data_IF_524057417471
#
_entry.id   IF_524057417471
#
_cell.length_a   1.000
_cell.length_b   1.000
_cell.length_c   1.000
_cell.angle_alpha   90.00
_cell.angle_beta   90.00
_cell.angle_gamma   90.00
#
_symmetry.space_group_name_H-M   'P 1'
#
loop_
_entity.id
_entity.type
_entity.pdbx_description
1 polymer ?
#
# COMPACT_ATOMS: atom_id res chain seq x y z
N UNK A 1 19.13 -6.69 -16.10
CA UNK A 1 19.17 -7.90 -15.34
C UNK A 1 17.91 -8.23 -14.93
N UNK A 2 17.97 -9.74 -14.48
CA UNK A 2 16.73 -10.05 -14.02
C UNK A 2 16.95 -10.15 -12.92
N UNK A 3 16.02 -9.61 -11.86
CA UNK A 3 15.45 -9.46 -10.40
C UNK A 3 15.90 -10.97 -10.65
N UNK A 4 16.54 -11.39 -8.66
CA UNK A 4 16.47 -12.84 -8.05
C UNK A 4 15.96 -12.60 -7.15
N UNK A 5 15.77 -12.03 -6.30
CA UNK A 5 14.98 -11.50 -4.74
C UNK A 5 14.39 -10.68 -4.67
N UNK A 6 14.50 -9.33 -5.34
CA UNK A 6 13.33 -8.18 -4.94
C UNK A 6 12.63 -8.51 -6.11
N UNK A 7 11.12 -8.25 -5.47
CA UNK A 7 9.95 -8.09 -6.76
C UNK A 7 9.39 -6.99 -7.07
N UNK A 8 8.33 -6.25 -7.09
CA UNK A 8 8.03 -4.85 -7.65
C UNK A 8 7.74 -4.36 -6.13
N UNK A 9 7.90 -4.65 -5.06
CA UNK A 9 7.40 -4.29 -3.44
C UNK A 9 8.71 -4.90 -2.56
N UNK A 10 9.91 -4.65 -2.59
CA UNK A 10 11.16 -5.29 -1.68
C UNK A 10 10.91 -6.43 -1.78
N UNK A 11 11.60 -7.81 -1.24
CA UNK A 11 11.27 -9.05 -1.25
C UNK A 11 10.73 -9.74 -0.50
N UNK A 12 9.80 -10.37 -0.99
CA UNK A 12 8.45 -11.14 -0.78
C UNK A 12 8.17 -12.25 -1.13
N UNK A 13 7.79 -13.19 -0.14
CA UNK A 13 7.44 -14.80 -0.60
C UNK A 13 6.67 -15.44 0.87
N UNK A 14 6.89 -17.04 0.16
CA UNK A 14 6.46 -17.90 1.91
C UNK A 14 7.82 -18.00 2.41
N UNK A 15 7.61 -17.70 4.30
CA UNK A 15 8.71 -17.95 4.99
C UNK A 15 8.93 -19.51 4.69
N UNK A 16 10.73 -19.70 5.09
CA UNK A 16 11.40 -20.43 4.67
C UNK A 16 11.47 -21.21 3.12
N UNK A 17 11.09 -20.26 2.06
CA UNK A 17 11.13 -20.83 0.95
C UNK A 17 12.51 -20.68 0.30
N UNK A 18 12.97 -20.53 -0.53
CA UNK A 18 13.93 -20.20 -1.69
C UNK A 18 14.41 -19.17 -1.93
N UNK A 19 13.50 -17.78 -1.55
CA UNK A 19 13.44 -16.40 -1.52
C UNK A 19 13.83 -15.66 -0.22
N UNK A 20 13.31 -16.43 0.80
CA UNK A 20 13.11 -15.65 2.27
C UNK A 20 13.30 -16.81 3.63
N UNK A 21 14.12 -16.85 3.62
CA UNK A 21 15.39 -17.71 4.66
C UNK A 21 15.71 -16.72 5.65
N UNK A 22 16.23 -17.15 6.90
CA UNK A 22 17.04 -16.45 7.91
C UNK A 22 18.53 -15.94 7.29
N UNK A 23 19.13 -16.72 6.79
CA UNK A 23 20.16 -16.48 5.97
C UNK A 23 20.42 -15.51 4.75
N UNK A 24 19.04 -15.18 3.63
CA UNK A 24 18.36 -14.77 2.80
C UNK A 24 18.41 -13.27 3.50
N UNK A 25 18.05 -13.38 5.01
CA UNK A 25 17.47 -12.01 5.14
C UNK A 25 18.70 -11.05 6.06
N UNK A 26 19.51 -11.85 6.57
CA UNK A 26 20.89 -11.53 7.11
C UNK A 26 21.78 -10.96 5.51
N UNK A 27 21.71 -12.03 4.57
CA UNK A 27 22.56 -11.42 3.30
C UNK A 27 21.64 -10.13 3.25
N UNK A 28 20.88 -9.94 3.26
CA UNK A 28 20.04 -8.77 2.31
C UNK A 28 20.56 -7.49 3.30
N UNK A 29 20.41 -7.59 4.78
CA UNK A 29 20.83 -7.01 5.95
C UNK A 29 22.37 -6.31 5.83
N UNK A 30 23.28 -7.38 5.55
CA UNK A 30 24.91 -6.93 5.41
C UNK A 30 24.88 -6.34 4.11
N UNK A 31 24.11 -6.30 3.38
CA UNK A 31 24.68 -6.16 1.58
C UNK A 31 23.94 -4.45 1.72
N UNK A 32 22.74 -4.31 2.39
CA UNK A 32 22.05 -3.07 2.80
C UNK A 32 23.13 -1.98 3.11
N UNK A 33 23.07 -2.16 4.24
CA UNK A 33 24.24 -2.02 5.23
C UNK A 33 25.53 -1.77 4.85
N UNK A 34 26.04 -2.27 4.10
CA UNK A 34 27.33 -1.69 3.19
C UNK A 34 27.12 -0.89 2.29
N UNK A 35 25.86 -0.53 1.31
CA UNK A 35 25.37 0.21 0.68
C UNK A 35 25.16 1.98 0.95
N UNK A 36 25.15 1.38 2.53
CA UNK A 36 24.37 2.87 3.25
C UNK A 36 25.45 2.88 4.01
N UNK A 37 26.37 2.27 4.18
CA UNK A 37 27.64 3.02 5.39
C UNK A 37 28.55 4.05 4.52
N UNK A 38 28.18 5.17 5.22
CA UNK A 38 29.15 6.34 3.69
C UNK A 38 29.13 7.42 5.02
N UNK A 39 30.14 7.61 4.96
CA UNK A 39 31.20 8.83 5.73
C UNK A 39 31.95 8.42 7.04
N UNK A 40 31.74 9.19 7.79
CA UNK A 40 32.90 9.52 8.89
C UNK A 40 31.69 8.72 9.93
N UNK A 41 30.36 9.25 10.05
CA UNK A 41 29.29 9.28 11.68
C UNK A 41 28.86 7.91 11.57
N UNK A 42 28.28 7.38 12.89
CA UNK A 42 27.43 6.62 13.21
C UNK A 42 26.18 5.62 12.35
N UNK A 43 26.50 5.40 11.40
CA UNK A 43 25.57 4.83 10.27
C UNK A 43 24.36 3.97 11.07
N UNK A 44 22.88 4.08 11.34
CA UNK A 44 21.78 3.35 11.86
C UNK A 44 20.79 3.40 10.61
N UNK A 45 20.18 1.79 11.40
CA UNK A 45 18.61 1.63 10.32
C UNK A 45 17.83 1.51 11.71
N UNK A 46 16.78 1.42 10.99
CA UNK A 46 15.10 1.36 12.03
C UNK A 46 14.57 0.18 11.11
N UNK A 47 14.27 -0.53 12.29
CA UNK A 47 14.04 -1.63 11.58
C UNK A 47 11.93 -1.82 12.42
N UNK A 48 11.06 -1.87 11.27
CA UNK A 48 9.67 -2.03 11.65
C UNK A 48 9.13 -3.48 11.03
N UNK A 49 8.20 -3.83 11.83
CA UNK A 49 7.71 -5.27 11.71
C UNK A 49 5.83 -5.47 11.72
N UNK A 50 5.13 -6.20 11.05
CA UNK A 50 3.92 -6.02 10.89
C UNK A 50 4.13 -7.67 12.42
N UNK A 51 2.90 -8.06 12.37
CA UNK A 51 2.71 -8.80 13.91
C UNK A 51 2.95 -10.70 13.27
N UNK A 52 3.30 -10.68 12.04
CA UNK A 52 3.52 -12.53 12.12
C UNK A 52 4.38 -13.05 12.38
N UNK A 53 3.82 -14.28 12.67
CA UNK A 53 5.29 -14.92 13.86
C UNK A 53 6.43 -14.86 12.85
N UNK A 54 6.55 -15.26 11.64
CA UNK A 54 8.04 -15.19 11.21
C UNK A 54 8.70 -13.78 11.03
N UNK A 55 8.01 -12.71 11.25
CA UNK A 55 8.71 -11.58 11.94
C UNK A 55 10.07 -11.65 12.73
N UNK A 56 9.45 -12.10 13.75
CA UNK A 56 10.72 -12.53 15.11
C UNK A 56 12.05 -13.26 14.12
N UNK A 57 11.87 -14.08 13.30
CA UNK A 57 13.08 -15.20 12.99
C UNK A 57 14.03 -13.64 11.69
N UNK A 58 12.93 -13.22 11.21
CA UNK A 58 13.36 -12.18 9.71
C UNK A 58 14.11 -10.80 10.39
N UNK A 59 13.61 -10.35 11.58
CA UNK A 59 14.18 -9.24 12.36
C UNK A 59 15.42 -9.83 12.70
N UNK A 60 15.28 -10.98 13.84
CA UNK A 60 16.78 -10.92 14.37
C UNK A 60 18.10 -11.75 13.41
N UNK A 61 17.54 -12.23 12.35
CA UNK A 61 18.51 -11.94 10.95
C UNK A 61 19.16 -10.94 10.54
N UNK A 62 18.13 -10.18 10.10
CA UNK A 62 18.66 -8.63 9.55
C UNK A 62 19.27 -8.15 10.98
N UNK A 63 18.99 -7.65 11.86
CA UNK A 63 20.01 -7.52 13.11
C UNK A 63 21.26 -8.08 13.01
N UNK A 64 21.39 -9.21 13.08
CA UNK A 64 22.79 -9.70 12.85
C UNK A 64 23.36 -9.06 11.40
N UNK A 65 22.93 -9.16 10.34
CA UNK A 65 23.46 -8.68 9.23
C UNK A 65 23.89 -7.29 9.50
N UNK A 66 22.89 -6.31 9.84
CA UNK A 66 23.80 -4.47 9.42
C UNK A 66 24.59 -5.01 10.48
N UNK A 67 24.14 -5.23 11.97
CA UNK A 67 25.12 -5.48 13.44
C UNK A 67 26.95 -5.50 12.55
N UNK A 68 26.84 -6.86 12.26
CA UNK A 68 28.01 -7.46 11.86
C UNK A 68 28.79 -6.57 10.47
N UNK A 69 28.19 -5.06 9.42
CA UNK A 69 28.42 -4.23 9.14
C UNK A 69 28.96 -3.02 9.31
N UNK A 70 28.88 -2.74 10.78
CA UNK A 70 28.84 -1.64 11.52
C UNK A 70 27.52 -0.92 11.76
N UNK A 71 26.73 -1.29 11.17
CA UNK A 71 25.35 -0.31 11.62
C UNK A 71 24.73 -0.31 13.01
N UNK A 72 24.30 0.59 13.68
CA UNK A 72 23.17 0.57 14.67
C UNK A 72 21.87 0.50 14.19
N UNK A 73 21.11 -0.23 14.70
CA UNK A 73 19.93 -1.25 14.63
C UNK A 73 18.77 -0.61 15.51
N UNK A 74 17.87 0.36 14.96
CA UNK A 74 16.84 0.40 16.16
C UNK A 74 15.53 -0.06 15.88
N UNK A 75 15.35 -0.93 16.85
CA UNK A 75 14.15 -2.09 16.66
C UNK A 75 12.58 -1.58 17.22
N UNK A 76 11.60 -1.11 16.43
CA UNK A 76 9.82 -0.63 16.83
C UNK A 76 9.60 -1.83 17.15
N UNK A 77 9.91 -2.67 17.03
CA UNK A 77 8.30 -3.76 17.24
C UNK A 77 7.05 -3.90 15.93
N UNK A 78 5.76 -4.37 16.26
CA UNK A 78 5.17 -4.04 15.50
C UNK A 78 4.67 -2.38 15.45
N UNK A 79 4.45 -1.92 14.22
CA UNK A 79 4.15 -0.73 13.67
C UNK A 79 4.16 -0.45 11.88
N UNK A 80 3.00 0.40 11.64
CA UNK A 80 2.68 0.35 10.35
C UNK A 80 4.17 1.02 9.39
N UNK A 81 3.97 0.50 8.30
CA UNK A 81 4.71 1.25 7.17
C UNK A 81 5.25 2.37 6.81
N UNK A 82 4.19 3.34 6.66
CA UNK A 82 4.16 4.89 6.74
C UNK A 82 4.76 4.92 8.22
N UNK A 83 5.27 4.56 8.87
CA UNK A 83 5.19 4.85 10.20
C UNK A 83 7.15 4.37 10.24
N UNK A 84 7.34 3.85 9.92
CA UNK A 84 9.05 2.87 9.75
C UNK A 84 9.59 4.33 8.72
N UNK A 85 8.66 4.54 8.02
CA UNK A 85 8.96 5.51 6.88
C UNK A 85 9.52 6.73 7.47
N UNK A 86 8.50 7.39 8.17
CA UNK A 86 8.42 8.34 9.26
C UNK A 86 9.39 8.73 10.00
N UNK A 87 9.70 7.45 10.88
CA UNK A 87 10.83 7.23 11.74
C UNK A 87 12.38 6.98 10.89
N UNK A 88 12.61 6.53 9.95
CA UNK A 88 13.68 6.94 9.54
C UNK A 88 14.00 8.15 9.45
N UNK A 89 13.29 9.01 9.01
CA UNK A 89 13.53 10.38 8.75
C UNK A 89 13.49 11.14 9.87
N UNK A 90 12.60 10.93 10.75
CA UNK A 90 13.07 11.90 12.21
C UNK A 90 13.70 11.23 12.99
N UNK A 91 14.47 10.17 12.82
CA UNK A 91 15.37 9.81 13.97
C UNK A 91 17.01 10.00 12.91
N UNK A 92 16.73 10.91 11.55
CA UNK A 92 17.84 10.49 10.89
C UNK A 92 18.78 9.21 10.76
N UNK A 93 18.07 8.51 10.37
CA UNK A 93 18.27 7.38 9.97
C UNK A 93 19.18 6.72 8.35
N UNK A 94 20.40 6.20 8.14
CA UNK A 94 20.55 5.80 7.05
C UNK A 94 19.66 5.19 6.44
N UNK A 95 18.76 4.35 6.68
CA UNK A 95 18.23 3.05 5.92
C UNK A 95 16.79 2.77 7.00
N UNK A 96 15.44 2.79 6.67
CA UNK A 96 14.64 1.86 7.48
C UNK A 96 14.50 0.75 6.33
N UNK A 97 13.55 -0.20 7.72
CA UNK A 97 13.36 -1.40 6.82
C UNK A 97 12.36 -2.13 7.57
N UNK A 98 10.80 -2.48 6.25
CA UNK A 98 9.83 -2.71 7.27
C UNK A 98 9.78 -4.01 6.70
N UNK A 99 9.30 -4.87 7.99
CA UNK A 99 9.07 -6.52 7.50
C UNK A 99 7.68 -6.65 7.78
N UNK A 100 7.54 -7.17 6.54
CA UNK A 100 5.57 -7.13 6.43
C UNK A 100 5.55 -8.04 4.68
N UNK A 101 4.30 -8.51 4.60
CA UNK A 101 3.79 -8.69 3.30
C UNK A 101 2.65 -7.92 2.84
N UNK A 102 2.41 -7.07 3.54
CA UNK A 102 1.28 -6.43 3.45
C UNK A 102 0.16 -6.72 3.50
N UNK A 103 -1.02 -7.21 2.59
CA UNK A 103 -2.30 -7.92 2.72
C UNK A 103 -2.32 -9.42 2.73
N UNK A 104 -1.67 -9.81 2.54
CA UNK A 104 -1.11 -11.45 2.71
C UNK A 104 -1.56 -11.99 3.63
N UNK A 105 -1.52 -13.26 3.80
CA UNK A 105 -1.97 -14.42 5.10
C UNK A 105 -0.18 -14.47 5.57
N UNK A 106 -0.23 -14.82 6.76
CA UNK A 106 0.63 -15.20 7.64
C UNK A 106 2.00 -15.72 7.24
N UNK A 107 1.56 -16.99 6.05
CA UNK A 107 2.67 -17.73 5.76
C UNK A 107 3.43 -16.93 4.83
N UNK A 108 3.32 -15.52 4.06
CA UNK A 108 3.73 -14.92 3.50
C UNK A 108 4.89 -13.72 4.46
N UNK A 109 5.90 -13.98 3.87
CA UNK A 109 6.54 -12.41 4.46
C UNK A 109 7.39 -11.71 3.25
N UNK A 110 7.86 -10.36 4.15
CA UNK A 110 8.63 -9.71 2.99
C UNK A 110 9.87 -9.20 3.74
N UNK A 111 10.73 -8.01 3.19
CA UNK A 111 11.42 -7.09 3.86
C UNK A 111 11.47 -5.97 2.77
N UNK A 112 10.97 -4.80 3.00
CA UNK A 112 11.15 -3.61 2.17
C UNK A 112 12.35 -2.51 2.91
N UNK A 113 12.65 -1.61 2.28
CA UNK A 113 13.37 -0.77 2.45
C UNK A 113 13.38 0.48 2.10
N UNK A 114 14.02 1.72 3.09
CA UNK A 114 13.10 3.05 2.58
C UNK A 114 14.68 3.71 2.72
N UNK A 115 14.86 4.61 1.84
CA UNK A 115 15.74 5.88 2.08
C UNK A 115 16.53 6.57 3.10
N UNK A 116 17.29 7.17 3.50
CA UNK A 116 16.72 8.22 4.23
C UNK A 116 16.21 9.76 4.25
N UNK A 117 15.59 9.47 3.52
CA UNK A 117 14.88 10.28 2.88
C UNK A 117 13.08 10.05 3.28
N UNK A 118 13.00 8.62 3.59
CA UNK A 118 11.97 8.41 3.79
C UNK A 118 11.28 7.78 2.22
N UNK A 119 11.56 7.40 1.43
CA UNK A 119 11.15 6.75 -0.17
C UNK A 119 11.31 5.33 -0.22
N UNK A 120 10.83 4.54 -0.61
CA UNK A 120 11.49 3.35 -1.04
C UNK A 120 12.27 3.39 -1.73
N UNK A 121 13.29 2.70 -1.75
CA UNK A 121 14.62 2.07 -2.62
C UNK A 121 14.13 2.40 -4.22
N UNK A 122 15.09 2.97 -5.41
CA UNK A 122 15.21 2.66 -6.44
C UNK A 122 15.36 1.29 -6.94
N UNK A 123 15.13 1.23 -8.19
CA UNK A 123 15.31 -0.39 -8.65
C UNK A 123 17.26 -0.31 -8.96
N UNK A 124 17.71 0.42 -8.98
CA UNK A 124 18.86 0.17 -9.31
C UNK A 124 20.01 0.13 -7.84
N UNK A 125 19.23 0.42 -6.83
CA UNK A 125 19.59 0.24 -5.65
C UNK A 125 19.39 -1.18 -5.30
N UNK A 126 18.21 -1.53 -5.36
CA UNK A 126 17.76 -2.55 -5.07
C UNK A 126 18.62 -3.77 -5.79
N UNK A 127 19.01 -3.43 -7.25
CA UNK A 127 20.12 -4.36 -8.41
C UNK A 127 20.54 -4.28 -7.36
N UNK A 128 21.68 -3.33 -6.77
CA UNK A 128 23.32 -3.49 -6.38
C UNK A 128 23.11 -4.11 -4.89
N UNK A 129 21.72 -3.86 -4.08
CA UNK A 129 21.57 -4.82 -2.81
C UNK A 129 22.05 -6.47 -3.45
N UNK A 130 21.16 -7.20 -4.22
CA UNK A 130 21.48 -8.47 -5.01
C UNK A 130 22.21 -8.95 -5.05
N UNK A 131 23.12 -7.90 -5.85
CA UNK A 131 24.73 -7.97 -6.86
C UNK A 131 25.35 -8.22 -5.37
N UNK A 132 25.19 -7.56 -4.17
CA UNK A 132 26.11 -7.60 -3.27
C UNK A 132 25.92 -9.07 -2.59
N UNK A 133 24.83 -9.48 -2.12
CA UNK A 133 23.96 -10.50 -1.35
C UNK A 133 25.05 -11.80 -2.19
N UNK A 134 24.93 -11.70 -3.66
CA UNK A 134 25.17 -12.97 -4.36
C UNK A 134 27.34 -12.83 -3.87
N UNK A 135 27.30 -11.84 -3.68
CA UNK A 135 29.17 -11.52 -3.32
C UNK A 135 29.60 -12.22 -2.09
N UNK A 136 31.10 -12.41 -1.66
CA UNK A 136 31.44 -12.45 -0.48
C UNK A 136 31.03 -11.83 0.03
N UNK A 137 29.89 -11.74 1.36
CA UNK A 137 30.10 -10.42 2.17
C UNK A 137 30.78 -10.50 3.24
N UNK A 138 31.58 -11.67 3.25
CA UNK A 138 33.42 -11.85 4.65
C UNK A 138 33.88 -10.29 4.61
N UNK A 139 34.27 -10.11 3.33
CA UNK A 139 35.08 -8.58 2.90
C UNK A 139 34.34 -7.67 3.33
N UNK A 140 33.56 -7.09 4.43
CA UNK A 140 33.19 -5.76 4.85
C UNK A 140 32.62 -6.10 6.06
N UNK A 141 33.41 -7.14 6.59
CA UNK A 141 32.28 -7.08 8.54
C UNK A 141 33.35 -6.21 9.19
N UNK A 142 32.73 -5.53 9.94
CA UNK A 142 33.09 -4.25 10.96
C UNK A 142 33.72 -5.30 11.85
N UNK A 143 34.64 -5.10 12.84
CA UNK A 143 35.79 -5.47 13.71
C UNK A 143 36.02 -4.53 15.26
N UNK A 144 36.06 -5.18 16.24
CA UNK A 144 36.30 -4.65 17.27
C UNK A 144 34.90 -3.93 17.84
N UNK A 145 35.66 -2.31 18.37
CA UNK A 145 34.55 -1.77 18.54
C UNK A 145 33.96 -0.74 16.80
N UNK A 146 33.78 -1.34 16.28
CA UNK A 146 33.14 -1.37 14.84
C UNK A 146 31.87 -1.72 14.65
N UNK A 147 31.60 -2.52 15.23
CA UNK A 147 30.68 -3.54 15.63
C UNK A 147 29.43 -2.93 15.73
N UNK A 148 28.84 -3.03 15.18
CA UNK A 148 27.12 -2.11 15.44
C UNK A 148 26.29 -2.83 16.78
N UNK A 149 24.90 -1.45 17.73
CA UNK A 149 24.88 -2.16 18.54
C UNK A 149 23.09 -2.33 18.35
N UNK A 150 22.40 -3.41 18.48
CA UNK A 150 20.82 -3.06 18.66
C UNK A 150 20.37 -2.77 19.69
N UNK A 151 19.37 -1.62 19.80
CA UNK A 151 18.62 -1.41 20.80
C UNK A 151 17.24 -1.19 20.44
N UNK A 152 16.05 -1.34 21.67
CA UNK A 152 15.23 -1.23 21.24
C UNK A 152 14.38 0.44 21.59
N UNK A 153 13.66 0.97 20.49
CA UNK A 153 12.56 2.29 20.90
C UNK A 153 11.54 2.05 21.29
N UNK A 154 11.13 2.10 22.50
CA UNK A 154 9.85 2.15 23.25
C UNK A 154 8.75 3.05 22.90
N UNK A 155 9.19 3.95 22.50
CA UNK A 155 8.52 5.72 22.48
C UNK A 155 8.14 5.44 20.65
N UNK A 156 8.55 4.48 19.95
CA UNK A 156 7.95 4.38 18.74
C UNK A 156 6.50 4.53 18.51
N UNK A 157 5.57 4.13 18.64
CA UNK A 157 4.68 4.22 18.70
C UNK A 157 3.79 5.30 19.16
N UNK A 158 3.83 6.36 19.94
CA UNK A 158 3.83 7.32 20.92
C UNK A 158 4.50 8.42 19.49
N UNK A 159 5.32 8.31 19.22
CA UNK A 159 5.81 9.32 18.00
C UNK A 159 4.69 9.46 16.40
N UNK A 160 4.17 7.54 15.79
CA UNK A 160 3.66 7.92 15.16
C UNK A 160 2.39 8.30 15.51
N UNK A 161 1.53 8.07 16.70
CA UNK A 161 0.36 8.39 16.96
C UNK A 161 0.15 10.27 16.76
N UNK A 162 1.11 10.58 17.56
CA UNK A 162 1.42 12.14 17.04
C UNK A 162 1.61 12.67 16.21
N UNK A 163 2.09 12.10 15.48
CA UNK A 163 2.27 12.51 13.95
C UNK A 163 1.35 12.32 12.91
N UNK A 164 0.50 11.30 13.61
CA UNK A 164 -0.89 10.91 12.79
C UNK A 164 -2.20 12.05 13.14
N UNK A 165 -2.31 11.62 14.23
CA UNK A 165 -3.22 13.41 15.01
C UNK A 165 -2.39 14.48 14.33
N UNK A 166 -1.50 14.97 14.32
CA UNK A 166 -0.75 16.30 13.39
C UNK A 166 -1.57 16.43 12.21
N UNK A 167 -1.29 15.64 11.42
CA UNK A 167 -2.31 15.47 9.76
C UNK A 167 -3.90 15.64 10.43
N UNK A 168 -4.20 15.44 11.25
CA UNK A 168 -5.67 15.94 11.53
C UNK A 168 -6.18 17.86 11.94
N UNK A 169 -7.17 17.80 10.98
CA UNK A 169 -7.23 19.42 11.35
C UNK A 169 -7.73 19.70 13.05
N UNK A 170 -6.86 20.87 13.22
CA UNK A 170 -6.68 21.39 15.22
C UNK A 170 -7.97 21.99 15.49
N UNK A 171 -8.99 21.91 14.70
CA UNK A 171 -9.81 22.96 14.96
C UNK A 171 -10.98 21.81 14.98
N UNK A 172 -10.50 20.56 14.52
CA UNK A 172 -11.86 19.45 14.56
C UNK A 172 -11.68 17.99 15.44
N UNK A 173 -12.61 18.14 16.10
CA UNK A 173 -12.58 16.47 16.84
C UNK A 173 -13.62 15.59 16.04
N UNK A 174 -13.49 14.31 16.80
CA UNK A 174 -14.13 13.05 16.29
C UNK A 174 -15.27 12.82 17.31
N UNK A 175 -15.68 13.14 18.18
CA UNK A 175 -16.76 13.32 19.96
C UNK A 175 -17.99 13.59 18.68
N UNK A 176 -18.41 12.22 19.29
CA UNK A 176 -20.02 12.03 18.54
C UNK A 176 -20.36 10.81 17.89
N UNK A 177 -18.76 10.88 17.07
CA UNK A 177 -19.06 9.86 15.51
C UNK A 177 -18.53 8.26 16.57
N UNK A 178 -19.25 7.75 16.07
CA UNK A 178 -18.97 6.10 16.21
C UNK A 178 -18.19 5.47 15.05
N UNK A 179 -17.40 5.05 15.42
CA UNK A 179 -16.04 4.16 14.05
C UNK A 179 -15.64 2.90 14.64
N UNK A 180 -15.94 2.08 13.66
CA UNK A 180 -15.73 0.00 14.02
C UNK A 180 -14.24 0.77 13.29
N UNK A 181 -12.98 0.44 13.65
CA UNK A 181 -11.81 0.18 12.86
C UNK A 181 -11.23 -1.43 13.72
N UNK A 182 -11.21 -1.71 11.98
CA UNK A 182 -10.53 -2.95 11.73
C UNK A 182 -8.89 -2.72 11.33
N UNK A 183 -7.89 -3.33 12.21
CA UNK A 183 -6.63 -3.13 12.09
C UNK A 183 -6.43 -4.72 11.68
N UNK A 184 -7.02 -5.60 11.06
CA UNK A 184 -6.38 -7.06 10.13
C UNK A 184 -5.37 -7.50 10.93
N UNK A 185 -5.28 -7.46 12.59
CA UNK A 185 -4.54 -8.24 13.64
C UNK A 185 -3.10 -7.99 12.82
N UNK A 186 -2.72 -6.34 12.33
CA UNK A 186 -1.72 -6.39 11.85
C UNK A 186 -1.06 -5.23 12.42
N UNK A 187 -0.35 -4.22 11.71
CA UNK A 187 0.74 -2.90 12.62
C UNK A 187 0.12 -2.51 13.42
N UNK A 188 -0.93 -2.08 12.82
CA UNK A 188 -1.85 -0.73 13.16
C UNK A 188 -2.60 -1.08 14.64
N UNK A 189 -2.66 -2.14 14.95
CA UNK A 189 -3.60 -2.76 16.14
C UNK A 189 -3.35 -2.01 17.58
N UNK A 190 -2.82 -1.27 17.91
CA UNK A 190 -2.06 -0.47 18.85
C UNK A 190 -2.62 1.12 18.54
N UNK A 191 -1.95 1.24 17.41
CA UNK A 191 -1.72 2.76 17.02
C UNK A 191 -2.94 3.58 16.29
N UNK A 192 -4.10 2.46 15.43
CA UNK A 192 -5.11 3.07 15.40
C UNK A 192 -6.27 3.62 16.45
N UNK A 193 -6.54 2.66 16.97
CA UNK A 193 -7.66 2.50 17.74
C UNK A 193 -6.95 3.70 18.65
N UNK A 194 -5.87 4.13 18.88
CA UNK A 194 -5.62 5.53 19.87
C UNK A 194 -5.43 6.82 19.64
N UNK A 195 -4.99 6.64 17.84
CA UNK A 195 -5.05 8.08 17.33
C UNK A 195 -6.62 8.10 17.02
N UNK A 196 -7.97 7.09 16.96
CA UNK A 196 -9.07 7.73 16.84
C UNK A 196 -9.56 8.06 18.14
N UNK A 197 -9.66 7.22 19.54
CA UNK A 197 -9.58 7.26 21.00
C UNK A 197 -9.29 8.95 20.95
N UNK A 198 -7.98 9.32 21.04
CA UNK A 198 -7.36 10.29 21.63
C UNK A 198 -7.89 11.54 20.83
N UNK A 199 -8.14 11.23 19.67
CA UNK A 199 -9.13 12.50 18.74
C UNK A 199 -10.67 12.81 18.89
N UNK A 200 -11.37 11.74 20.27
CA UNK A 200 -12.71 11.90 20.55
C UNK A 200 -13.54 11.27 20.50
N UNK A 201 -13.12 9.94 19.12
CA UNK A 201 -14.36 8.72 18.31
C UNK A 201 -14.72 7.49 19.89
N UNK A 202 -15.82 7.77 19.49
CA UNK A 202 -16.43 6.39 19.87
C UNK A 202 -16.09 5.02 19.35
N UNK A 203 -15.28 4.26 20.15
CA UNK A 203 -14.38 3.53 19.01
C UNK A 203 -15.07 1.54 19.11
N UNK A 204 -15.25 1.24 17.82
CA UNK A 204 -15.21 -0.04 18.23
C UNK A 204 -14.59 -0.93 17.26
N UNK A 205 -13.32 -1.59 18.15
CA UNK A 205 -12.10 -2.11 17.53
C UNK A 205 -12.81 -3.48 17.17
N UNK A 206 -11.59 -4.01 15.89
CA UNK A 206 -11.72 -5.07 15.07
C UNK A 206 -10.53 -5.42 14.76
N UNK A 207 -10.26 -6.95 14.72
CA UNK A 207 -8.53 -7.30 14.17
C UNK A 207 -7.86 -6.44 14.78
N UNK A 208 -7.63 -6.61 16.27
CA UNK A 208 -7.11 -5.85 17.65
C UNK A 208 -6.24 -6.83 18.32
N UNK A 209 -6.42 -8.44 18.06
CA UNK A 209 -5.50 -9.21 18.79
C UNK A 209 -4.74 -10.28 18.15
N UNK A 210 -3.69 -10.07 17.82
CA UNK A 210 -2.56 -10.74 17.01
C UNK A 210 -1.77 -11.79 17.61
N UNK A 211 -2.07 -13.24 16.97
CA UNK A 211 -1.69 -14.52 17.44
C UNK A 211 -0.48 -14.61 16.83
N UNK A 212 -0.29 -14.05 15.67
CA UNK A 212 1.14 -14.43 14.63
C UNK A 212 1.29 -15.04 13.60
N UNK A 213 -0.18 -15.33 13.39
CA UNK A 213 -0.91 -16.42 12.55
C UNK A 213 -2.51 -15.76 12.19
N UNK A 214 -3.31 -15.01 12.75
CA UNK A 214 -4.40 -14.64 12.27
C UNK A 214 -4.61 -12.83 11.60
N UNK A 215 -3.36 -12.73 11.14
CA UNK A 215 -3.35 -11.43 9.96
C UNK A 215 -3.66 -11.18 8.85
N UNK A 216 -4.64 -10.82 8.58
CA UNK A 216 -5.39 -10.01 7.30
C UNK A 216 -6.55 -11.65 7.24
N UNK A 217 -6.86 -12.39 7.87
CA UNK A 217 -7.53 -13.98 8.38
C UNK A 217 -8.82 -13.54 8.24
N UNK A 218 -9.66 -13.06 7.07
CA UNK A 218 -11.20 -12.98 7.07
C UNK A 218 -11.46 -11.48 8.05
N UNK A 219 -10.37 -10.36 7.75
CA UNK A 219 -10.85 -8.61 8.15
C UNK A 219 -9.34 -8.37 7.40
N UNK A 220 -9.77 -6.87 7.62
CA UNK A 220 -9.00 -5.76 7.49
C UNK A 220 -9.38 -5.19 5.63
N UNK A 221 -8.77 -4.70 5.16
CA UNK A 221 -8.98 -3.58 4.12
C UNK A 221 -9.27 -4.52 2.31
N UNK A 222 -8.87 -6.17 2.58
CA UNK A 222 -9.09 -6.63 1.50
C UNK A 222 -10.10 -7.90 1.81
N UNK A 223 -10.93 -7.55 3.04
CA UNK A 223 -12.18 -8.26 3.43
C UNK A 223 -12.67 -7.55 4.60
N UNK A 224 -13.32 -6.65 4.16
CA UNK A 224 -14.45 -5.67 4.59
C UNK A 224 -15.58 -5.67 4.72
N UNK A 225 -15.82 -6.98 4.74
CA UNK A 225 -17.50 -7.11 4.95
C UNK A 225 -18.05 -7.82 6.24
N UNK A 226 -16.99 -7.75 7.16
CA UNK A 226 -17.02 -8.13 8.22
C UNK A 226 -17.18 -6.56 9.04
N UNK A 227 -16.78 -6.24 8.92
CA UNK A 227 -16.27 -4.52 9.03
C UNK A 227 -17.46 -3.94 8.62
N UNK A 228 -18.20 -4.24 7.50
CA UNK A 228 -19.08 -3.52 7.13
C UNK A 228 -20.37 -4.10 7.86
N UNK A 229 -20.56 -5.17 8.91
CA UNK A 229 -21.89 -6.14 9.17
C UNK A 229 -21.76 -6.06 10.46
N UNK A 230 -20.24 -5.00 11.15
CA UNK A 230 -20.43 -4.80 12.43
C UNK A 230 -20.47 -3.00 12.78
N UNK A 231 -20.66 -2.12 11.36
CA UNK A 231 -21.35 -1.22 11.60
C UNK A 231 -22.33 -0.71 11.55
N UNK A 232 -22.95 -1.99 10.67
CA UNK A 232 -24.19 -2.16 11.18
C UNK A 232 -25.56 -2.37 12.11
N UNK A 233 -24.19 -3.70 12.52
CA UNK A 233 -24.93 -3.77 14.22
C UNK A 233 -24.77 -3.12 14.88
N UNK A 234 -23.55 -2.02 15.26
CA UNK A 234 -23.31 -1.06 16.27
C UNK A 234 -23.81 0.47 15.97
N UNK A 235 -24.37 0.24 14.51
CA UNK A 235 -25.16 1.39 14.20
C UNK A 235 -23.93 2.85 14.19
N UNK A 236 -22.66 2.32 13.66
CA UNK A 236 -21.71 3.03 14.00
C UNK A 236 -21.40 4.07 12.60
N UNK A 237 -20.92 5.78 12.67
CA UNK A 237 -21.26 6.59 11.46
C UNK A 237 -20.24 6.24 10.60
N UNK A 238 -19.27 5.78 10.78
CA UNK A 238 -18.31 4.57 9.63
C UNK A 238 -17.83 3.33 10.33
N UNK A 239 -16.86 2.89 9.02
CA UNK A 239 -16.08 1.41 9.08
C UNK A 239 -14.79 1.98 8.37
N UNK A 240 -13.68 1.59 9.15
CA UNK A 240 -12.15 1.66 8.59
C UNK A 240 -12.01 0.18 8.47
N UNK A 241 -11.24 -0.12 7.54
CA UNK A 241 -10.11 -1.03 7.30
C UNK A 241 -9.18 -0.82 7.23
N UNK A 242 -8.38 -1.76 7.91
CA UNK A 242 -6.47 -1.29 7.35
C UNK A 242 -6.29 -2.55 6.53
N UNK A 243 -5.21 -2.79 6.16
CA UNK A 243 -4.39 -3.87 5.96
C UNK A 243 -3.05 -4.36 6.76
N UNK A 244 -2.63 -5.15 6.59
CA UNK A 244 -1.63 -5.69 7.82
C UNK A 244 -0.45 -5.08 7.87
N UNK A 245 -0.13 -3.87 6.96
CA UNK A 245 1.00 -2.69 7.25
C UNK A 245 0.40 -1.54 8.16
N UNK A 246 -1.10 -1.27 7.23
CA UNK A 246 -1.67 -0.47 7.04
C UNK A 246 -1.24 0.67 6.19
N UNK A 247 -0.62 0.50 5.10
CA UNK A 247 -0.74 1.50 3.69
C UNK A 247 -1.16 1.58 3.19
N UNK A 248 -2.86 0.62 3.30
CA UNK A 248 -3.97 0.63 2.94
C UNK A 248 -4.95 1.09 3.97
N UNK A 249 -6.34 1.48 3.00
CA UNK A 249 -7.51 1.65 3.82
C UNK A 249 -8.45 1.44 2.59
N UNK A 250 -9.68 0.66 3.56
CA UNK A 250 -10.86 0.84 2.92
C UNK A 250 -12.11 1.11 4.21
N UNK A 251 -12.83 2.45 3.48
CA UNK A 251 -14.04 2.78 4.18
C UNK A 251 -15.36 1.89 4.23
N UNK A 252 -15.74 2.47 5.27
CA UNK A 252 -17.64 2.25 5.03
C UNK A 252 -18.68 3.35 5.37
N UNK A 253 -19.32 3.86 5.10
CA UNK A 253 -20.83 4.37 5.27
C UNK A 253 -21.47 3.54 6.43
N UNK A 254 -22.51 4.74 6.90
CA UNK A 254 -23.15 3.93 8.35
C UNK A 254 -24.48 3.48 7.57
N UNK A 255 -24.63 2.79 6.20
CA UNK A 255 -25.07 1.49 5.93
C UNK A 255 -24.49 0.21 5.62
N UNK A 256 -22.65 0.37 5.82
CA UNK A 256 -21.98 -0.77 5.20
C UNK A 256 -21.94 -0.97 3.57
N UNK A 257 -22.00 0.46 3.59
CA UNK A 257 -22.01 0.85 1.82
C UNK A 257 -20.10 0.61 1.82
N UNK A 258 -19.21 0.03 1.12
CA UNK A 258 -17.84 0.41 0.72
C UNK A 258 -17.57 1.32 0.01
N UNK A 259 -16.43 1.90 0.50
CA UNK A 259 -15.81 3.13 -0.05
C UNK A 259 -14.31 3.06 0.06
N UNK A 260 -14.09 2.72 -1.44
CA UNK A 260 -13.11 2.46 -1.92
C UNK A 260 -11.87 3.43 -2.41
N UNK A 261 -10.75 3.24 -2.30
CA UNK A 261 -9.66 4.25 -2.89
C UNK A 261 -9.93 4.91 -3.90
N UNK A 262 -10.48 4.89 -4.89
CA UNK A 262 -11.34 5.98 -6.02
C UNK A 262 -11.85 6.74 -5.38
N UNK A 263 -13.16 6.36 -4.68
CA UNK A 263 -14.21 7.32 -4.18
C UNK A 263 -13.10 7.76 -2.78
N UNK A 264 -12.05 7.50 -2.16
CA UNK A 264 -11.75 8.35 -1.20
C UNK A 264 -10.61 9.47 -2.18
N UNK A 265 -10.12 8.94 -3.08
CA UNK A 265 -9.16 10.14 -3.80
C UNK A 265 -10.26 11.48 -4.34
N UNK A 266 -11.70 10.98 -4.83
CA UNK A 266 -12.55 11.86 -5.49
C UNK A 266 -12.80 12.83 -4.33
N UNK A 267 -13.35 12.51 -2.79
CA UNK A 267 -13.25 13.18 -1.66
C UNK A 267 -12.27 14.06 -1.48
N UNK A 268 -11.37 13.61 -1.03
CA UNK A 268 -10.14 14.44 -0.82
C UNK A 268 -9.90 15.53 -1.60
N UNK A 269 -9.81 15.06 -3.06
CA UNK A 269 -9.66 15.61 -4.55
C UNK A 269 -10.80 16.57 -4.09
N UNK A 270 -11.76 16.55 -4.07
CA UNK A 270 -13.26 17.52 -3.87
C UNK A 270 -12.76 18.69 -3.05
N UNK A 271 -12.09 17.86 -1.72
CA UNK A 271 -12.13 18.83 -0.34
C UNK A 271 -10.73 19.70 -0.58
N UNK A 272 -9.73 19.23 -1.19
CA UNK A 272 -8.55 20.16 -1.15
C UNK A 272 -8.54 20.73 -1.97
N UNK A 273 -9.53 20.67 -3.04
CA UNK A 273 -9.40 21.89 -4.44
C UNK A 273 -10.29 23.12 -3.58
N UNK A 274 -11.29 23.05 -3.26
CA UNK A 274 -12.26 24.02 -2.44
C UNK A 274 -11.69 24.58 -1.05
N UNK A 275 -10.64 24.08 -0.68
CA UNK A 275 -9.89 24.79 0.40
C UNK A 275 -8.51 25.02 -0.47
N UNK A 276 -8.15 25.28 -1.55
CA UNK A 276 -7.09 25.24 -2.48
C UNK A 276 -5.56 24.92 -1.70
N UNK A 277 -5.82 23.81 -1.09
CA UNK A 277 -4.59 22.89 -0.79
C UNK A 277 -4.32 21.73 -2.09
N UNK A 278 -5.09 21.55 -3.28
CA UNK A 278 -4.86 20.75 -3.94
C UNK A 278 -3.42 20.95 -5.10
N UNK A 279 -2.64 20.35 -5.19
CA UNK A 279 -1.48 20.33 -6.17
C UNK A 279 -1.74 19.26 -7.69
N UNK A 280 -1.08 20.86 -8.20
CA UNK A 280 -0.80 19.26 -9.95
C UNK A 280 -2.14 19.69 -10.64
N UNK A 281 -3.58 20.48 -10.24
CA UNK A 281 -4.66 20.51 -10.88
C UNK A 281 -5.65 19.33 -10.86
N UNK A 282 -5.33 18.24 -10.46
CA UNK A 282 -5.68 16.67 -9.75
C UNK A 282 -5.42 15.51 -9.49
N UNK A 283 -5.66 14.62 -9.42
CA UNK A 283 -5.44 13.36 -8.73
C UNK A 283 -4.36 12.29 -9.21
N UNK A 284 -3.26 11.62 -8.70
CA UNK A 284 -2.91 10.48 -9.79
C UNK A 284 -3.68 9.31 -9.44
N UNK A 285 -4.11 8.46 -10.20
CA UNK A 285 -4.84 7.00 -10.13
C UNK A 285 -4.01 6.40 -10.74
N UNK A 286 -4.46 4.76 -10.95
CA UNK A 286 -3.70 4.03 -11.93
C UNK A 286 -4.36 3.56 -13.19
N UNK A 287 -3.81 3.15 -13.89
CA UNK A 287 -4.40 2.26 -14.77
C UNK A 287 -6.44 1.23 -14.64
N UNK A 288 -6.18 0.52 -13.61
CA UNK A 288 -6.94 0.22 -13.08
C UNK A 288 -8.15 1.00 -12.23
N UNK A 289 -7.49 2.46 -12.22
CA UNK A 289 -8.84 3.58 -11.56
C UNK A 289 -10.17 3.13 -12.34
N UNK A 290 -10.96 3.50 -11.55
CA UNK A 290 -12.73 3.67 -12.14
C UNK A 290 -12.98 4.72 -13.25
N UNK A 291 -13.50 5.10 -14.74
CA UNK A 291 -13.62 5.88 -15.31
C UNK A 291 -14.62 6.54 -15.04
N UNK A 292 -15.60 5.90 -13.90
CA UNK A 292 -16.47 6.71 -13.08
C UNK A 292 -15.82 7.85 -12.13
N UNK A 293 -14.24 7.27 -11.84
CA UNK A 293 -13.35 9.25 -10.94
C UNK A 293 -13.39 9.94 -11.95
N UNK A 294 -12.84 9.37 -12.88
CA UNK A 294 -12.45 9.95 -14.16
C UNK A 294 -13.72 11.37 -14.99
N UNK A 295 -14.68 10.66 -14.72
CA UNK A 295 -15.68 11.53 -15.55
C UNK A 295 -15.92 12.43 -14.04
N UNK A 296 -16.12 12.05 -13.10
CA UNK A 296 -16.33 13.23 -11.76
C UNK A 296 -15.51 13.99 -11.63
N UNK A 297 -14.17 13.88 -11.79
CA UNK A 297 -13.06 15.34 -11.41
C UNK A 297 -12.93 16.00 -12.28
N UNK A 298 -13.34 15.49 -14.00
CA UNK A 298 -13.68 16.49 -15.12
C UNK A 298 -14.63 17.29 -14.72
N UNK A 299 -15.62 16.91 -13.88
CA UNK A 299 -17.17 18.05 -13.49
C UNK A 299 -16.37 18.99 -12.59
N UNK A 300 -15.44 18.66 -12.23
CA UNK A 300 -15.05 19.39 -11.43
C UNK A 300 -13.51 20.58 -11.91
N UNK A 301 -13.39 20.31 -12.83
CA UNK A 301 -12.20 20.32 -14.06
C UNK A 301 -10.97 20.35 -13.26
N UNK A 302 -10.81 19.51 -12.80
CA UNK A 302 -9.82 18.49 -12.36
C UNK A 302 -9.28 17.12 -12.96
N UNK A 303 -7.96 16.96 -13.16
CA UNK A 303 -7.67 16.02 -14.03
C UNK A 303 -7.35 14.61 -13.54
N UNK A 304 -7.38 13.17 -14.02
CA UNK A 304 -6.99 12.25 -13.38
C UNK A 304 -5.89 11.47 -14.50
N UNK A 305 -4.45 11.42 -13.46
CA UNK A 305 -3.09 11.24 -14.54
C UNK A 305 -3.43 9.55 -13.82
N UNK A 306 -3.20 9.02 -14.72
CA UNK A 306 -3.04 7.27 -14.66
C UNK A 306 -1.79 6.67 -14.69
N UNK A 307 -1.21 6.08 -13.97
CA UNK A 307 0.17 5.22 -13.68
C UNK A 307 0.17 4.04 -13.66
N UNK A 308 0.93 3.02 -14.17
CA UNK A 308 1.02 1.47 -14.03
C UNK A 308 0.41 1.13 -12.58
N UNK A 309 0.38 0.08 -12.89
CA UNK A 309 -0.13 -0.61 -11.37
C UNK A 309 1.30 -0.39 -10.47
N UNK A 310 0.91 0.27 -9.16
CA UNK A 310 2.19 0.22 -7.69
C UNK A 310 2.28 1.17 -7.81
N UNK A 311 2.08 1.45 -6.34
CA UNK A 311 2.59 2.68 -5.44
C UNK A 311 3.98 3.29 -6.32
N UNK A 312 4.85 2.98 -6.23
CA UNK A 312 6.12 3.55 -6.99
C UNK A 312 6.02 3.98 -8.03
N UNK A 313 5.32 3.55 -9.13
CA UNK A 313 4.84 4.35 -10.51
C UNK A 313 3.37 5.50 -10.27
N UNK A 314 2.70 5.56 -9.26
CA UNK A 314 2.09 6.42 -8.47
C UNK A 314 2.75 7.83 -8.50
N UNK A 315 3.72 7.30 -7.04
CA UNK A 315 4.50 8.90 -6.99
C UNK A 315 5.06 8.98 -7.81
N UNK A 316 6.24 8.67 -8.97
CA UNK A 316 7.02 8.99 -9.76
C UNK A 316 5.65 9.87 -10.89
N UNK A 317 4.29 9.65 -10.92
CA UNK A 317 3.52 10.23 -12.00
C UNK A 317 3.08 11.54 -11.02
N UNK A 318 2.91 11.20 -9.84
CA UNK A 318 3.01 12.33 -9.13
C UNK A 318 3.80 13.47 -8.66
N UNK A 319 5.13 12.84 -8.59
CA UNK A 319 6.20 14.18 -8.43
C UNK A 319 6.66 14.99 -9.96
N UNK A 320 6.21 13.81 -11.30
CA UNK A 320 6.59 14.56 -12.46
C UNK A 320 5.48 15.72 -12.54
N UNK A 321 4.48 15.14 -12.42
CA UNK A 321 2.94 16.27 -12.33
C UNK A 321 2.82 17.48 -11.92
N UNK A 322 3.51 17.15 -10.57
CA UNK A 322 3.54 18.31 -8.82
C UNK A 322 2.19 17.54 -8.35
N UNK A 323 1.42 16.55 -8.42
CA UNK A 323 0.28 16.30 -7.89
C UNK A 323 1.03 16.04 -6.30
N UNK A 324 -0.14 16.11 -5.19
CA UNK A 324 0.08 15.69 -4.07
C UNK A 324 -0.84 15.21 -3.07
N UNK A 325 -2.17 14.59 -4.30
CA UNK A 325 -2.75 13.15 -4.17
C UNK A 325 -2.77 12.14 -5.19
N UNK A 326 -2.39 11.00 -4.51
CA UNK A 326 -2.50 9.68 -5.31
C UNK A 326 -2.27 8.82 -4.96
N UNK A 327 -2.85 7.50 -5.36
CA UNK A 327 -3.48 6.24 -5.09
C UNK A 327 -3.96 5.51 -6.00
N UNK A 328 -4.42 4.27 -5.44
CA UNK A 328 -4.63 2.82 -6.18
C UNK A 328 -6.32 2.49 -5.41
N UNK A 329 -7.13 2.20 -6.02
CA UNK A 329 -8.28 1.58 -5.85
C UNK A 329 -8.22 0.65 -5.16
N UNK A 330 -7.40 -0.66 -4.32
CA UNK A 330 -6.97 -0.86 -3.47
C UNK A 330 -7.02 0.16 -2.06
N UNK A 331 -6.82 1.10 -1.94
CA UNK A 331 -7.07 2.18 -0.64
C UNK A 331 -5.41 2.53 -0.37
N UNK A 332 -4.39 1.97 -1.49
CA UNK A 332 -3.20 2.52 -0.62
C UNK A 332 -3.27 4.06 -1.70
N UNK A 333 -3.34 5.36 -0.41
CA UNK A 333 -3.50 6.12 -0.42
C UNK A 333 -2.10 6.89 -0.36
N UNK A 334 -1.70 7.84 -1.52
CA UNK A 334 -0.33 8.94 -0.94
C UNK A 334 -1.08 10.03 -1.23
N UNK A 335 -0.66 10.83 0.36
CA UNK A 335 -0.76 12.38 0.37
C UNK A 335 0.54 13.13 0.72
N UNK A 336 1.56 13.65 -0.23
CA UNK A 336 2.62 13.32 -0.60
C UNK A 336 2.94 14.59 0.63
N UNK A 337 1.84 15.75 1.10
CA UNK A 337 2.13 17.10 1.76
C UNK A 337 2.58 16.54 3.43
N UNK A 338 2.07 14.90 3.56
CA UNK A 338 2.44 14.20 4.62
C UNK A 338 2.86 12.95 4.60
N UNK A 339 3.10 12.10 3.96
CA UNK A 339 3.99 11.06 3.96
C UNK A 339 4.34 10.70 2.66
N UNK A 340 5.75 10.04 2.55
CA UNK A 340 6.53 9.56 1.62
C UNK A 340 6.05 8.12 1.10
N UNK A 341 5.02 7.59 1.47
CA UNK A 341 4.42 6.38 1.53
C UNK A 341 2.85 6.31 1.22
N UNK A 342 2.01 5.52 1.09
CA UNK A 342 0.92 5.31 1.18
C UNK A 342 0.55 4.78 3.23
N UNK A 343 -0.14 5.63 3.62
CA UNK A 343 -0.83 6.06 4.98
C UNK A 343 -2.05 5.77 5.09
N UNK A 344 -2.57 4.42 5.30
CA UNK A 344 -3.95 4.35 5.21
C UNK A 344 -4.62 4.68 6.80
N UNK A 345 -4.09 5.23 7.46
CA UNK A 345 -4.79 6.05 9.29
C UNK A 345 -4.86 7.18 8.17
N UNK A 346 -4.01 8.39 8.32
CA UNK A 346 -3.56 9.55 7.86
C UNK A 346 -4.74 9.71 6.71
N UNK A 347 -4.97 8.51 5.64
CA UNK A 347 -5.90 9.02 4.26
C UNK A 347 -7.40 8.84 5.28
N UNK A 348 -7.36 7.70 5.90
CA UNK A 348 -8.38 7.67 6.85
C UNK A 348 -9.17 9.19 7.32
N UNK A 349 -8.04 9.81 8.34
CA UNK A 349 -8.21 10.76 9.05
C UNK A 349 -8.57 12.23 8.23
N UNK A 350 -8.04 11.87 6.97
CA UNK A 350 -8.69 12.93 6.00
C UNK A 350 -10.00 12.83 5.15
N UNK A 351 -10.39 11.46 5.15
CA UNK A 351 -11.56 11.62 5.28
C UNK A 351 -12.25 12.12 6.08
N UNK A 352 -11.99 11.65 7.40
CA UNK A 352 -12.87 12.10 8.73
C UNK A 352 -13.24 13.29 8.77
N UNK A 353 -12.36 13.85 8.43
CA UNK A 353 -12.10 15.77 8.55
C UNK A 353 -13.07 16.30 7.62
N UNK A 354 -13.19 15.70 6.15
CA UNK A 354 -14.64 15.82 5.43
C UNK A 354 -15.61 15.85 6.28
N UNK A 355 -15.82 14.68 6.72
CA UNK A 355 -17.09 14.74 7.09
C UNK A 355 -17.49 14.64 8.22
N UNK A 356 -16.45 15.36 9.33
CA UNK A 356 -16.61 16.25 10.40
C UNK A 356 -17.06 17.12 10.35
N UNK A 357 -16.22 18.01 8.93
CA UNK A 357 -16.84 19.06 8.42
C UNK A 357 -18.27 19.28 8.11
N UNK A 358 -18.52 18.79 7.57
CA UNK A 358 -20.22 18.35 6.42
C UNK A 358 -21.24 18.44 7.53
N UNK A 359 -21.11 17.59 8.51
CA UNK A 359 -22.64 17.27 9.11
C UNK A 359 -23.74 16.71 8.88
N UNK A 360 -23.11 15.88 7.43
CA UNK A 360 -23.65 15.01 6.68
C UNK A 360 -23.41 13.42 6.54
N UNK A 361 -24.35 12.49 6.79
CA UNK A 361 -23.94 10.91 6.98
C UNK A 361 -23.11 10.50 5.85
N UNK A 362 -22.14 10.26 5.91
CA UNK A 362 -21.21 9.37 5.26
C UNK A 362 -21.75 8.72 3.91
N UNK A 363 -23.00 7.93 3.83
CA UNK A 363 -23.60 7.55 2.48
C UNK A 363 -24.46 8.92 1.85
N UNK A 364 -24.26 9.92 1.80
CA UNK A 364 -24.65 11.23 1.40
C UNK A 364 -23.02 12.06 1.03
N UNK A 365 -21.80 11.95 1.67
CA UNK A 365 -20.56 12.87 1.53
C UNK A 365 -20.10 12.27 0.76
N UNK A 366 -19.78 10.54 0.58
CA UNK A 366 -18.04 10.07 0.21
C UNK A 366 -18.90 9.12 -1.09
N UNK A 367 -20.34 8.87 -1.13
CA UNK A 367 -20.22 8.41 -2.88
C UNK A 367 -20.74 9.40 -3.71
N UNK A 368 -19.59 9.59 -4.62
CA UNK A 368 -19.43 10.77 -5.00
C UNK A 368 -20.25 10.35 -6.80
N UNK A 369 -20.04 9.57 -7.12
CA UNK A 369 -19.94 9.13 -8.84
C UNK A 369 -20.28 7.76 -8.14
N UNK A 370 -21.13 7.48 -9.32
CA UNK A 370 -21.33 5.81 -9.42
C UNK A 370 -20.41 5.23 -10.17
N UNK A 371 -19.55 4.04 -9.21
CA UNK A 371 -18.62 3.25 -10.37
C UNK A 371 -19.06 2.75 -11.89
N UNK A 372 -18.81 3.01 -12.71
CA UNK A 372 -19.05 2.02 -13.58
C UNK A 372 -18.83 0.83 -13.70
N UNK A 373 -19.61 -0.54 -14.22
CA UNK A 373 -19.46 -1.27 -14.60
C UNK A 373 -18.00 -2.16 -15.25
N UNK A 374 -17.18 -2.76 -14.01
CA UNK A 374 -15.84 -2.84 -14.39
C UNK A 374 -15.63 -4.89 -13.94
N UNK A 375 -15.20 -5.06 -14.95
CA UNK A 375 -15.06 -6.81 -15.38
C UNK A 375 -13.85 -7.21 -15.41
N UNK A 376 -12.69 -7.91 -14.39
CA UNK A 376 -11.49 -7.91 -14.79
C UNK A 376 -11.62 -9.88 -14.24
N UNK A 377 -10.55 -10.60 -15.93
CA UNK A 377 -10.49 -11.68 -16.04
C UNK A 377 -9.23 -12.15 -15.86
N UNK A 378 -8.83 -12.95 -15.37
CA UNK A 378 -7.27 -13.46 -15.22
C UNK A 378 -6.90 -15.09 -16.06
N UNK A 379 -6.01 -14.51 -17.40
CA UNK A 379 -5.91 -15.97 -18.03
C UNK A 379 -4.41 -16.42 -18.00
N UNK A 380 -4.74 -18.16 -17.58
CA UNK A 380 -3.16 -18.29 -17.08
C UNK A 380 -2.97 -18.81 -18.79
N UNK A 381 -1.43 -18.68 -18.92
CA UNK A 381 -0.81 -19.29 -20.31
C UNK A 381 0.34 -20.07 -19.92
N UNK A 382 0.91 -20.83 -20.54
CA UNK A 382 2.22 -21.90 -20.01
C UNK A 382 3.21 -21.49 -20.69
N UNK A 383 2.97 -21.13 -22.28
CA UNK A 383 4.34 -20.67 -23.13
C UNK A 383 4.01 -19.77 -23.76
N UNK A 384 4.63 -18.63 -24.11
CA UNK A 384 4.63 -18.03 -25.70
C UNK A 384 4.32 -16.58 -24.97
N UNK A 385 4.09 -15.84 -26.18
CA UNK A 385 3.94 -14.29 -25.92
C UNK A 385 2.42 -14.52 -26.51
N UNK A 386 1.09 -14.82 -26.13
CA UNK A 386 -0.52 -15.18 -26.55
C UNK A 386 -0.52 -12.62 -26.81
N UNK A 387 -0.65 -12.22 -26.14
CA UNK A 387 -0.54 -10.55 -26.96
C UNK A 387 -0.11 -10.14 -28.24
N UNK A 388 1.03 -11.15 -28.77
CA UNK A 388 1.53 -10.70 -29.96
C UNK A 388 0.62 -11.44 -31.48
N UNK A 389 -0.09 -12.99 -31.15
CA UNK A 389 -0.85 -13.43 -31.57
C UNK A 389 -1.57 -12.48 -32.03
N UNK A 390 -2.03 -12.27 -33.87
CA UNK A 390 -2.81 -11.94 -34.48
C UNK A 390 -4.29 -12.00 -34.02
N UNK A 391 -4.86 -13.28 -33.94
CA UNK A 391 -6.21 -13.40 -33.03
C UNK A 391 -6.53 -12.58 -32.48
N UNK A 392 -5.59 -12.54 -30.74
CA UNK A 392 -5.51 -12.26 -30.02
C UNK A 392 -5.81 -10.07 -30.44
N UNK A 393 -4.90 -9.59 -30.75
CA UNK A 393 -4.77 -8.84 -31.11
C UNK A 393 -6.30 -8.03 -32.19
N UNK A 394 -6.45 -8.98 -33.01
CA UNK A 394 -7.93 -8.45 -33.81
C UNK A 394 -8.75 -8.77 -32.44
N UNK A 395 -8.89 -9.45 -31.50
CA UNK A 395 -10.35 -9.52 -30.93
C UNK A 395 -10.41 -8.59 -29.70
N UNK A 396 -9.02 -8.11 -29.54
CA UNK A 396 -8.95 -6.90 -28.76
C UNK A 396 -9.26 -5.58 -29.45
N UNK A 397 -8.96 -5.68 -31.10
CA UNK A 397 -9.34 -4.32 -31.49
C UNK A 397 -11.17 -4.02 -32.20
N UNK A 398 -11.50 -5.49 -31.79
CA UNK A 398 -13.16 -5.59 -31.82
C UNK A 398 -13.80 -5.49 -30.79
N UNK A 399 -13.27 -5.96 -29.87
CA UNK A 399 -13.78 -5.22 -28.33
C UNK A 399 -13.63 -3.51 -28.24
N UNK A 400 -12.69 -2.90 -28.68
CA UNK A 400 -12.64 -1.88 -28.72
C UNK A 400 -13.56 -1.05 -29.46
N UNK A 401 -13.69 -1.48 -30.63
CA UNK A 401 -14.69 -0.59 -31.43
C UNK A 401 -16.65 -0.93 -31.16
N UNK A 402 -16.33 -2.15 -30.31
CA UNK A 402 -17.86 -2.25 -29.90
C UNK A 402 -18.06 -1.60 -28.77
N UNK A 403 -16.98 -0.95 -27.44
CA UNK A 403 -17.19 -0.33 -26.42
C UNK A 403 -17.71 1.16 -26.92
N UNK A 404 -16.59 1.54 -27.89
CA UNK A 404 -16.41 2.90 -28.86
C UNK A 404 -16.13 4.03 -27.07
N UNK A 405 -17.00 4.87 -27.34
CA UNK A 405 -16.31 6.17 -26.33
C UNK A 405 -17.45 5.59 -24.76
N UNK A 406 -18.05 4.54 -24.89
CA UNK A 406 -18.78 4.42 -23.66
C UNK A 406 -18.10 3.77 -22.74
N UNK A 407 -16.81 2.79 -23.27
CA UNK A 407 -15.89 2.01 -22.07
C UNK A 407 -14.50 2.25 -22.23
N UNK A 408 -13.82 1.30 -21.71
CA UNK A 408 -12.22 1.24 -22.37
C UNK A 408 -11.75 -0.05 -21.96
N UNK A 409 -10.46 -0.48 -22.45
CA UNK A 409 -10.45 -1.78 -22.38
C UNK A 409 -9.22 -1.83 -22.01
N UNK A 410 -8.39 -2.56 -20.55
CA UNK A 410 -7.16 -2.62 -20.34
C UNK A 410 -6.74 -4.41 -20.29
N UNK A 411 -5.71 -5.18 -21.58
CA UNK A 411 -5.18 -6.27 -21.20
C UNK A 411 -3.82 -5.68 -20.84
N UNK A 412 -2.91 -6.48 -20.11
CA UNK A 412 -1.75 -6.36 -19.99
C UNK A 412 -1.67 -8.32 -18.78
N UNK A 413 -0.19 -8.21 -18.84
CA UNK A 413 0.71 -9.05 -18.50
C UNK A 413 0.91 -8.73 -17.10
N UNK A 414 0.86 -10.31 -16.36
CA UNK A 414 1.13 -10.00 -14.71
C UNK A 414 2.99 -9.90 -14.68
N UNK A 415 3.00 -9.07 -13.79
CA UNK A 415 4.28 -9.13 -13.44
C UNK A 415 5.03 -10.11 -12.80
N UNK A 416 4.17 -10.88 -12.11
CA UNK A 416 4.92 -11.99 -11.20
C UNK A 416 3.85 -13.38 -11.60
N UNK A 417 3.38 -13.11 -12.27
CA UNK A 417 2.69 -14.69 -12.25
C UNK A 417 2.36 -14.91 -13.97
N UNK A 418 2.41 -16.02 -14.25
CA UNK A 418 2.30 -16.65 -15.87
C UNK A 418 0.39 -16.21 -16.39
N UNK A 419 0.07 -14.88 -16.07
CA UNK A 419 -1.26 -15.05 -16.46
C UNK A 419 -1.41 -13.50 -17.24
N UNK A 420 -2.37 -13.38 -17.85
CA UNK A 420 -2.78 -11.98 -18.89
C UNK A 420 -4.12 -11.42 -18.04
N UNK A 421 -4.19 -10.09 -17.41
CA UNK A 421 -5.08 -9.69 -16.88
C UNK A 421 -6.24 -9.29 -18.40
N UNK A 422 -7.52 -9.41 -18.55
CA UNK A 422 -8.03 -8.60 -18.98
C UNK A 422 -9.05 -8.02 -18.55
N UNK A 423 -9.06 -6.82 -18.11
CA UNK A 423 -10.03 -5.69 -18.00
C UNK A 423 -10.73 -5.18 -18.67
N UNK A 424 -12.21 -4.69 -18.76
CA UNK A 424 -12.95 -3.95 -19.54
C UNK A 424 -13.66 -3.35 -18.30
N UNK A 425 -14.06 -1.57 -18.63
CA UNK A 425 -14.96 -0.91 -18.03
C UNK A 425 -16.02 -0.17 -18.89
N UNK A 426 -17.36 0.03 -18.55
CA UNK A 426 -18.21 0.79 -19.33
C UNK A 426 -19.62 1.03 -18.82
N UNK A 427 -20.38 1.73 -19.27
CA UNK A 427 -22.08 2.48 -18.73
C UNK A 427 -23.08 0.99 -19.03
N UNK A 428 -22.78 -0.24 -20.18
CA UNK A 428 -23.48 -1.27 -20.02
C UNK A 428 -22.76 -2.40 -19.78
N UNK A 429 -22.78 -2.77 -18.33
CA UNK A 429 -22.38 -4.06 -17.79
C UNK A 429 -22.47 -5.83 -18.78
N UNK A 430 -23.26 -5.77 -19.64
CA UNK A 430 -23.53 -6.96 -20.54
C UNK A 430 -22.59 -7.01 -21.34
N UNK A 431 -22.39 -5.57 -22.10
CA UNK A 431 -21.25 -5.28 -23.05
C UNK A 431 -19.61 -5.69 -22.09
N UNK A 432 -19.37 -4.73 -21.14
CA UNK A 432 -18.59 -5.80 -20.65
C UNK A 432 -17.62 -6.56 -20.10
N UNK A 433 -18.79 -7.68 -20.19
CA UNK A 433 -19.09 -8.91 -19.56
C UNK A 433 -18.44 -9.70 -20.89
N UNK A 434 -19.63 -9.24 -22.07
CA UNK A 434 -19.17 -9.92 -23.33
C UNK A 434 -17.67 -9.55 -23.77
N UNK A 435 -17.37 -9.01 -23.68
CA UNK A 435 -16.05 -8.33 -25.02
C UNK A 435 -15.05 -8.96 -23.54
N UNK A 436 -14.82 -8.77 -21.92
CA UNK A 436 -13.63 -9.52 -21.78
C UNK A 436 -13.70 -10.82 -21.84
N UNK A 437 -14.72 -11.77 -21.88
CA UNK A 437 -15.26 -13.08 -22.12
C UNK A 437 -14.63 -13.00 -23.92
N UNK A 438 -14.69 -12.62 -24.68
CA UNK A 438 -14.16 -12.80 -25.86
C UNK A 438 -13.01 -12.67 -26.05
N UNK A 439 -12.01 -11.43 -25.35
CA UNK A 439 -10.90 -11.69 -25.42
C UNK A 439 -10.28 -13.00 -24.53
N UNK A 440 -11.04 -12.98 -23.53
CA UNK A 440 -9.87 -14.04 -22.53
C UNK A 440 -10.31 -15.77 -23.71
N UNK A 441 -11.29 -15.88 -24.23
CA UNK A 441 -11.35 -17.03 -25.32
C UNK A 441 -10.56 -16.97 -26.00
N UNK A 442 -10.00 -16.13 -27.09
CA UNK A 442 -8.82 -15.86 -27.51
C UNK A 442 -7.65 -15.88 -27.00
N UNK A 443 -7.24 -15.53 -26.03
CA UNK A 443 -6.06 -15.57 -25.36
C UNK A 443 -6.16 -17.04 -25.06
N UNK A 444 -7.03 -17.92 -23.75
CA UNK A 444 -7.18 -19.18 -23.92
C UNK A 444 -6.52 -19.93 -25.17
N UNK A 445 -7.11 -19.98 -26.35
CA UNK A 445 -7.44 -20.65 -27.71
C UNK A 445 -5.82 -20.63 -28.02
N UNK A 446 -5.44 -19.66 -27.80
CA UNK A 446 -3.80 -19.04 -28.03
C UNK A 446 -2.46 -19.66 -27.13
N UNK A 447 -3.32 -19.95 -25.75
CA UNK A 447 -2.33 -20.08 -24.27
C UNK A 447 -2.17 -21.52 -24.39
N UNK A 448 -3.07 -22.54 -25.18
CA UNK A 448 -3.17 -23.84 -24.68
C UNK A 448 -2.51 -24.67 -25.68
#
# INVERSE_FOLDING_TARGET
MIRKYFGTDGIRGRTNSSVLTPEIAMKAGMAAGRIFTRGAHRHRVVIGKDTRLSGYMIESALVSGFTAVGMDVFQFGPLPTPAVAMLTRSLRADLGVMITASHNLYHDNGIKFFGPDGQKLSDAVELEIERLMDSSLQTGLATDGAIGRAKRIDDSQARYIEFAKRNFPRNLRLEGLRIVIDCANGAAYKVAPEVLWELGADIVPMGVSPDGTNINLDCGSTSADAMCAKVREVRADFGIALDGDADRVVMADENGRIIDGDQILALIAKSWSTNGRLKGGGVVGTVMSNAGLDRYLKTLGLALGRAAVGDRYVLEEMKKGGFNVGGEQSGHIILSDFSTTGDGLVAGLQVLAVLAQGGIPASQAAHLYEPLPQVLENVRFRKGSPLEDAKVKSSIDDANARLGTSGRILVRKSGTEPLIRVMAEGDDEKLVRSVVRQIAAAIEEVAA
#
